data_IF_899594508516
#
_entry.id   IF_899594508516
#
_cell.length_a   1.000
_cell.length_b   1.000
_cell.length_c   1.000
_cell.angle_alpha   90.00
_cell.angle_beta   90.00
_cell.angle_gamma   90.00
#
_symmetry.space_group_name_H-M   'P 1'
#
loop_
_entity.id
_entity.type
_entity.pdbx_description
1 polymer ?
#
# COMPACT_ATOMS: atom_id res chain seq x y z
N UNK A 1 8.31 -5.59 -3.94
CA UNK A 1 6.91 -5.18 -3.59
C UNK A 1 6.36 -4.23 -5.02
N UNK A 2 6.80 -3.01 -5.57
CA UNK A 2 6.02 -2.88 -6.78
C UNK A 2 6.19 -4.01 -7.74
N UNK A 3 7.44 -4.56 -8.37
CA UNK A 3 6.82 -5.50 -8.72
C UNK A 3 6.10 -6.78 -9.10
N UNK A 4 6.09 -7.47 -7.49
CA UNK A 4 5.26 -8.65 -6.90
C UNK A 4 3.77 -7.44 -6.87
N UNK A 5 3.45 -6.38 -6.85
CA UNK A 5 2.34 -5.33 -6.89
C UNK A 5 1.81 -5.32 -8.27
N UNK A 6 2.85 -5.19 -9.29
CA UNK A 6 2.60 -5.16 -10.53
C UNK A 6 2.22 -6.23 -11.20
N UNK A 7 2.47 -7.62 -10.91
CA UNK A 7 2.37 -9.47 -11.00
C UNK A 7 0.97 -9.16 -10.40
N UNK A 8 0.57 -8.90 -9.31
CA UNK A 8 -0.55 -9.60 -8.69
C UNK A 8 -1.82 -8.58 -9.22
N UNK A 9 -1.89 -7.24 -9.74
CA UNK A 9 -2.51 -6.48 -10.54
C UNK A 9 -2.66 -6.94 -12.20
N UNK A 10 -1.86 -7.48 -12.58
CA UNK A 10 -1.40 -8.10 -13.95
C UNK A 10 -2.76 -9.58 -13.69
N UNK A 11 -2.21 -10.50 -12.80
CA UNK A 11 -3.16 -11.72 -12.75
C UNK A 11 -4.83 -11.15 -12.83
N UNK A 12 -4.94 -10.19 -11.66
CA UNK A 12 -6.82 -9.80 -11.70
C UNK A 12 -7.39 -9.24 -12.87
N UNK A 13 -5.97 -8.51 -14.06
CA UNK A 13 -6.70 -7.83 -14.86
C UNK A 13 -6.60 -9.17 -15.96
N UNK A 14 -5.82 -9.71 -16.22
CA UNK A 14 -5.97 -10.62 -16.99
C UNK A 14 -7.47 -11.91 -16.56
N UNK A 15 -7.91 -11.59 -15.35
CA UNK A 15 -9.40 -12.65 -15.22
C UNK A 15 -10.27 -12.13 -16.10
N UNK A 16 -10.11 -10.45 -16.54
CA UNK A 16 -11.19 -9.55 -17.03
C UNK A 16 -10.85 -9.75 -18.15
N UNK A 17 -9.67 -9.20 -18.91
CA UNK A 17 -9.71 -9.67 -19.91
C UNK A 17 -9.92 -11.00 -20.65
N UNK A 18 -8.82 -12.15 -20.51
CA UNK A 18 -9.55 -13.79 -20.84
C UNK A 18 -11.18 -13.75 -20.72
N UNK A 19 -11.85 -12.91 -19.98
CA UNK A 19 -13.57 -13.40 -20.10
C UNK A 19 -13.92 -12.71 -21.44
N UNK A 20 -13.33 -11.51 -21.54
CA UNK A 20 -13.89 -10.31 -22.68
C UNK A 20 -13.08 -10.85 -23.97
N UNK A 21 -12.37 -11.20 -23.97
CA UNK A 21 -11.11 -10.82 -25.42
C UNK A 21 -10.07 -12.01 -25.49
N UNK A 22 -10.72 -13.30 -24.35
CA UNK A 22 -9.72 -14.68 -25.14
C UNK A 22 -8.31 -14.56 -24.84
N UNK A 23 -7.87 -13.49 -24.58
CA UNK A 23 -6.53 -13.18 -24.51
C UNK A 23 -5.72 -13.68 -23.01
N UNK A 24 -4.02 -13.75 -22.85
CA UNK A 24 -3.65 -13.27 -21.69
C UNK A 24 -2.55 -12.18 -22.23
N UNK A 25 -2.23 -11.39 -21.21
CA UNK A 25 -1.23 -10.75 -20.99
C UNK A 25 -0.23 -10.92 -20.38
N UNK A 26 1.23 -10.64 -20.71
CA UNK A 26 2.26 -10.91 -20.23
C UNK A 26 3.05 -10.00 -20.13
N UNK A 27 3.93 -9.85 -19.05
CA UNK A 27 5.09 -8.81 -18.66
C UNK A 27 6.46 -9.42 -18.20
N UNK A 28 7.17 -8.84 -18.46
CA UNK A 28 8.78 -8.85 -18.05
C UNK A 28 8.55 -7.95 -17.09
N UNK A 29 9.15 -8.30 -15.63
CA UNK A 29 10.16 -7.11 -15.22
C UNK A 29 11.14 -7.46 -14.41
N UNK A 30 12.04 -6.59 -14.66
CA UNK A 30 13.93 -6.67 -14.36
C UNK A 30 13.81 -5.83 -13.41
N UNK A 31 14.85 -5.89 -12.21
CA UNK A 31 14.86 -5.62 -10.93
C UNK A 31 16.10 -5.07 -10.60
N UNK A 32 16.85 -4.05 -10.84
CA UNK A 32 18.62 -3.76 -10.44
C UNK A 32 18.53 -2.81 -9.50
N UNK A 33 19.87 -2.90 -8.64
CA UNK A 33 20.00 -1.56 -8.18
C UNK A 33 21.31 -1.27 -8.62
N UNK A 34 21.81 0.14 -8.80
CA UNK A 34 22.61 1.22 -9.06
C UNK A 34 22.11 2.23 -9.14
N UNK A 35 23.39 3.09 -9.30
CA UNK A 35 23.84 4.80 -9.45
C UNK A 35 23.00 5.27 -10.81
N UNK A 36 22.15 5.92 -10.76
CA UNK A 36 21.21 6.22 -12.06
C UNK A 36 21.51 7.92 -11.68
N UNK A 37 21.33 9.03 -12.86
CA UNK A 37 21.34 10.07 -13.11
C UNK A 37 19.80 10.43 -13.18
N UNK A 38 19.04 11.37 -12.61
CA UNK A 38 17.34 11.57 -12.79
C UNK A 38 16.92 13.01 -12.80
N UNK A 39 16.63 13.12 -13.88
CA UNK A 39 16.24 14.55 -14.25
C UNK A 39 14.95 15.16 -15.18
N UNK A 40 14.75 16.30 -15.33
CA UNK A 40 14.17 16.44 -16.89
C UNK A 40 14.93 16.97 -17.57
N UNK A 41 14.95 16.47 -18.67
CA UNK A 41 15.35 16.54 -19.93
C UNK A 41 14.78 16.92 -20.99
N UNK A 42 15.04 17.48 -22.38
CA UNK A 42 14.35 18.11 -23.31
C UNK A 42 13.90 19.87 -22.81
N UNK A 43 13.54 20.31 -24.08
CA UNK A 43 13.13 21.94 -24.21
C UNK A 43 12.45 22.43 -23.00
N UNK A 44 12.86 23.42 -22.03
CA UNK A 44 11.92 24.03 -21.34
C UNK A 44 10.50 23.79 -21.50
N UNK A 45 10.22 24.04 -22.93
CA UNK A 45 8.80 23.71 -23.41
C UNK A 45 8.16 22.41 -23.37
N UNK A 46 8.74 21.29 -23.20
CA UNK A 46 8.68 20.32 -23.42
C UNK A 46 9.67 19.41 -22.89
N UNK A 47 9.72 19.32 -21.11
CA UNK A 47 10.29 18.43 -20.42
C UNK A 47 10.27 17.17 -20.11
N UNK A 48 10.85 16.10 -20.43
CA UNK A 48 10.22 14.49 -19.89
C UNK A 48 11.39 14.47 -19.01
N UNK A 49 10.32 13.70 -17.94
CA UNK A 49 11.53 13.41 -16.67
C UNK A 49 12.09 11.91 -17.62
N UNK A 50 13.32 12.01 -17.41
CA UNK A 50 14.56 11.09 -17.87
C UNK A 50 14.79 10.34 -16.65
N UNK A 51 15.62 8.93 -16.97
CA UNK A 51 16.45 8.22 -16.02
C UNK A 51 17.28 8.22 -16.74
N UNK A 52 19.35 8.32 -16.31
CA UNK A 52 20.41 8.11 -17.21
C UNK A 52 20.88 7.25 -16.50
N UNK A 53 21.86 6.06 -17.12
CA UNK A 53 22.87 5.36 -16.21
C UNK A 53 22.86 3.61 -16.63
N UNK A 54 24.21 2.86 -16.20
CA UNK A 54 23.99 1.82 -16.76
C UNK A 54 23.23 0.75 -15.39
N UNK A 55 22.67 1.07 -14.58
CA UNK A 55 21.92 0.58 -14.04
C UNK A 55 20.96 0.86 -14.25
N UNK A 56 19.81 1.33 -15.48
CA UNK A 56 18.95 1.41 -15.93
C UNK A 56 19.08 0.53 -17.00
N UNK A 57 19.93 0.54 -17.82
CA UNK A 57 20.40 -0.46 -18.98
C UNK A 57 20.04 -1.81 -18.86
N UNK A 58 20.83 -2.07 -17.44
CA UNK A 58 21.55 -3.66 -16.84
C UNK A 58 19.54 -3.51 -16.55
N UNK A 59 18.94 -2.84 -15.83
CA UNK A 59 17.10 -3.34 -15.39
C UNK A 59 16.42 -3.70 -16.32
N UNK A 60 16.71 -2.73 -17.84
CA UNK A 60 15.90 -3.28 -19.13
C UNK A 60 16.63 -4.32 -19.63
N UNK A 61 17.69 -5.42 -19.73
CA UNK A 61 18.26 -5.98 -19.98
C UNK A 61 17.50 -7.29 -19.52
N UNK A 62 17.94 -7.08 -18.16
CA UNK A 62 17.18 -7.87 -17.00
C UNK A 62 15.84 -8.30 -17.47
N UNK A 63 14.78 -7.35 -17.87
CA UNK A 63 13.37 -7.42 -18.21
C UNK A 63 13.36 -8.20 -19.34
N UNK A 64 14.37 -7.98 -20.74
CA UNK A 64 14.58 -8.48 -21.92
C UNK A 64 14.72 -10.16 -21.66
N UNK A 65 15.82 -10.67 -20.20
CA UNK A 65 15.46 -12.20 -20.26
C UNK A 65 14.68 -13.01 -20.14
N UNK A 66 13.70 -12.15 -19.41
CA UNK A 66 12.33 -12.93 -18.54
C UNK A 66 11.84 -14.01 -19.70
N UNK A 67 12.08 -13.21 -20.89
CA UNK A 67 11.56 -14.63 -21.95
C UNK A 67 11.91 -15.50 -22.67
N UNK A 68 13.67 -15.61 -22.35
CA UNK A 68 14.34 -16.35 -22.67
C UNK A 68 14.00 -17.81 -21.11
N UNK A 69 13.81 -17.32 -20.06
CA UNK A 69 13.95 -17.76 -19.02
C UNK A 69 12.65 -18.37 -18.45
N UNK A 70 11.22 -18.08 -19.48
CA UNK A 70 10.21 -18.12 -18.65
C UNK A 70 10.03 -17.40 -17.56
N UNK A 71 10.30 -16.44 -17.45
CA UNK A 71 9.59 -15.98 -15.65
C UNK A 71 9.40 -14.56 -15.71
N UNK A 72 8.47 -14.01 -14.70
CA UNK A 72 7.65 -12.88 -14.86
C UNK A 72 8.66 -11.77 -13.95
N UNK A 73 9.70 -12.20 -13.51
CA UNK A 73 10.24 -11.28 -12.09
C UNK A 73 12.12 -11.59 -12.31
N UNK A 74 12.45 -11.30 -12.88
CA UNK A 74 13.98 -11.25 -12.47
C UNK A 74 14.91 -10.29 -11.83
N UNK A 75 15.39 -10.63 -10.88
CA UNK A 75 16.34 -9.68 -10.01
C UNK A 75 17.96 -10.09 -10.26
N UNK A 76 19.03 -8.78 -10.18
CA UNK A 76 20.47 -9.09 -10.34
C UNK A 76 20.31 -9.84 -9.16
N UNK A 77 21.93 -10.50 -8.62
CA UNK A 77 22.31 -10.57 -7.74
C UNK A 77 22.86 -9.62 -6.70
N UNK A 78 23.03 -8.17 -7.17
CA UNK A 78 23.70 -7.44 -6.63
C UNK A 78 22.35 -6.49 -6.33
N UNK A 79 21.27 -6.96 -6.53
CA UNK A 79 19.86 -6.43 -5.72
C UNK A 79 19.98 -7.53 -4.90
N UNK A 80 19.91 -8.50 -5.11
CA UNK A 80 18.90 -9.77 -3.99
C UNK A 80 20.24 -9.76 -2.78
N UNK A 81 21.26 -9.40 -2.67
CA UNK A 81 22.52 -9.40 -1.81
C UNK A 81 22.08 -8.23 -1.18
N UNK A 82 21.71 -6.73 -1.43
CA UNK A 82 21.04 -5.94 -0.68
C UNK A 82 20.14 -5.77 0.07
N UNK A 83 19.42 -7.12 0.27
CA UNK A 83 17.89 -7.35 0.95
C UNK A 83 18.27 -7.68 2.03
N UNK A 84 17.51 -7.49 2.90
CA UNK A 84 17.48 -8.47 4.18
C UNK A 84 17.70 -9.38 4.42
N UNK A 85 17.89 -10.56 5.17
CA UNK A 85 18.06 -11.75 5.32
C UNK A 85 16.60 -12.44 4.94
N UNK A 86 16.18 -13.21 4.31
CA UNK A 86 15.27 -13.90 4.19
C UNK A 86 13.49 -13.70 3.63
N UNK A 87 13.86 -11.69 2.94
CA UNK A 87 12.99 -10.78 2.35
C UNK A 87 12.35 -11.50 1.00
N UNK A 88 13.21 -11.64 0.17
CA UNK A 88 12.61 -12.35 -1.00
C UNK A 88 12.74 -13.90 -0.99
N UNK A 89 11.15 -14.41 -1.57
CA UNK A 89 11.43 -15.78 -2.14
C UNK A 89 11.66 -15.93 -3.23
N UNK A 90 12.72 -16.56 -4.16
CA UNK A 90 13.89 -16.95 -5.10
C UNK A 90 13.43 -17.94 -5.81
N UNK A 91 13.19 -18.08 -7.12
CA UNK A 91 12.85 -19.22 -7.89
C UNK A 91 14.04 -20.01 -8.89
N UNK A 92 14.37 -20.30 -9.78
CA UNK A 92 15.04 -20.15 -10.81
C UNK A 92 16.24 -19.29 -10.72
N UNK A 93 17.53 -20.19 -10.70
CA UNK A 93 18.50 -19.03 -11.49
C UNK A 93 19.72 -19.13 -12.02
N UNK A 94 19.96 -18.30 -12.45
CA UNK A 94 20.77 -18.54 -13.97
C UNK A 94 22.19 -17.21 -13.74
N UNK A 95 23.08 -17.57 -14.62
CA UNK A 95 24.12 -16.89 -15.31
C UNK A 95 24.15 -16.39 -16.40
N UNK A 96 23.64 -14.98 -17.11
CA UNK A 96 23.11 -14.67 -18.28
C UNK A 96 24.22 -13.62 -18.30
N UNK A 97 25.06 -13.38 -19.88
CA UNK A 97 25.43 -12.43 -20.22
C UNK A 97 24.36 -11.44 -20.84
N UNK A 98 24.71 -10.23 -20.42
CA UNK A 98 23.89 -9.42 -20.76
C UNK A 98 24.63 -8.83 -21.90
N UNK A 99 23.88 -8.00 -22.59
CA UNK A 99 24.90 -7.74 -24.29
C UNK A 99 25.23 -6.21 -23.63
N UNK A 100 26.96 -6.11 -23.88
CA UNK A 100 27.41 -4.82 -23.64
C UNK A 100 27.62 -4.82 -22.03
N UNK A 101 27.90 -5.76 -21.53
CA UNK A 101 28.24 -6.39 -20.09
C UNK A 101 30.02 -7.01 -20.17
N UNK A 102 30.79 -7.38 -19.76
CA UNK A 102 32.15 -8.10 -20.08
C UNK A 102 32.10 -9.33 -19.38
N UNK A 103 31.10 -8.67 -17.79
CA UNK A 103 30.89 -10.12 -16.84
C UNK A 103 29.33 -10.75 -17.08
N UNK A 104 29.07 -12.39 -16.63
CA UNK A 104 28.07 -13.29 -16.28
C UNK A 104 27.57 -12.43 -15.39
N UNK A 105 25.87 -12.10 -15.60
CA UNK A 105 25.49 -11.24 -14.77
C UNK A 105 24.25 -12.43 -14.05
N UNK A 106 24.53 -12.62 -12.32
CA UNK A 106 23.67 -13.96 -11.65
C UNK A 106 22.45 -13.44 -11.80
N UNK A 107 21.32 -13.98 -12.14
CA UNK A 107 20.35 -13.61 -12.00
C UNK A 107 19.05 -14.55 -10.87
N UNK A 108 18.13 -14.07 -10.61
CA UNK A 108 17.40 -14.75 -9.62
C UNK A 108 15.92 -14.23 -10.17
N UNK A 109 14.97 -15.68 -10.55
CA UNK A 109 13.56 -15.57 -10.76
C UNK A 109 13.09 -14.94 -8.76
N UNK A 110 12.34 -13.59 -8.84
CA UNK A 110 11.66 -13.59 -7.96
C UNK A 110 10.01 -13.93 -8.18
N UNK A 111 9.63 -14.78 -6.92
CA UNK A 111 8.22 -15.16 -6.74
C UNK A 111 7.27 -15.05 -5.46
N UNK A 112 8.05 -14.54 -4.69
CA UNK A 112 7.38 -13.92 -3.71
C UNK A 112 8.06 -12.42 -2.53
N UNK A 113 7.58 -12.76 -1.46
CA UNK A 113 8.43 -12.45 0.23
C UNK A 113 8.50 -13.72 0.44
N UNK A 114 9.97 -14.21 1.39
CA UNK A 114 9.84 -15.32 2.05
C UNK A 114 9.20 -15.70 3.47
N UNK A 115 9.25 -14.09 4.03
CA UNK A 115 8.36 -13.39 4.72
C UNK A 115 7.38 -12.81 4.79
N UNK A 116 6.23 -13.48 5.26
CA UNK A 116 5.05 -12.28 4.66
C UNK A 116 5.34 -10.87 4.45
N UNK A 117 4.95 -10.04 4.04
CA UNK A 117 5.24 -8.61 3.87
C UNK A 117 3.63 -8.28 3.77
N UNK A 118 3.26 -7.95 5.47
CA UNK A 118 1.77 -7.27 5.63
C UNK A 118 1.51 -6.12 4.88
N UNK A 119 2.54 -5.13 4.60
CA UNK A 119 1.98 -3.80 3.59
C UNK A 119 1.34 -4.69 2.31
N UNK A 120 2.29 -5.48 1.36
CA UNK A 120 1.98 -5.80 0.28
C UNK A 120 0.57 -6.57 0.34
N UNK A 121 0.20 -7.69 1.50
CA UNK A 121 -1.02 -7.95 1.20
C UNK A 121 -2.46 -7.34 1.61
N UNK A 122 -2.12 -6.41 2.24
CA UNK A 122 -2.68 -4.91 2.17
C UNK A 122 -3.18 -4.36 1.25
N UNK A 123 -2.25 -4.29 0.37
CA UNK A 123 -2.44 -2.99 -1.23
C UNK A 123 -2.76 -3.91 -1.75
N UNK A 124 -2.29 -5.63 -1.83
CA UNK A 124 -3.06 -6.42 -2.69
C UNK A 124 -4.56 -6.83 -2.43
N UNK A 125 -4.94 -6.82 -1.53
CA UNK A 125 -6.86 -6.71 -1.01
C UNK A 125 -7.14 -5.54 -1.01
N UNK A 126 -6.50 -4.38 -1.17
CA UNK A 126 -7.19 -3.17 -1.37
C UNK A 126 -8.04 -3.24 -2.46
N UNK A 127 -7.73 -3.32 -3.61
CA UNK A 127 -7.75 -3.65 -5.26
C UNK A 127 -9.51 -4.10 -5.07
N UNK A 128 -9.66 -5.53 -4.29
CA UNK A 128 -10.77 -6.03 -4.22
C UNK A 128 -11.71 -5.54 -3.64
N UNK A 129 -11.23 -4.77 -2.28
CA UNK A 129 -12.03 -3.92 -1.26
C UNK A 129 -12.92 -3.40 -1.97
N UNK A 130 -11.91 -2.36 -2.49
CA UNK A 130 -12.63 -0.79 -2.50
C UNK A 130 -12.83 -0.80 -4.20
N UNK A 131 -13.07 -2.35 -4.94
CA UNK A 131 -13.60 -1.84 -6.33
C UNK A 131 -14.95 -1.21 -6.73
N UNK A 132 -15.55 -1.15 -5.25
CA UNK A 132 -16.47 -0.08 -5.14
C UNK A 132 -16.30 0.29 -4.18
N UNK A 133 -16.04 1.81 -3.83
CA UNK A 133 -15.92 2.62 -2.22
C UNK A 133 -17.05 2.57 -1.79
N UNK A 134 -18.13 2.87 -2.77
CA UNK A 134 -19.64 3.12 -2.08
C UNK A 134 -20.35 1.76 -1.55
N UNK A 135 -20.22 0.70 -1.81
CA UNK A 135 -20.94 -0.78 -1.32
C UNK A 135 -20.07 -0.78 0.15
N UNK A 136 -18.37 -0.73 -0.48
CA UNK A 136 -17.77 -0.58 1.42
C UNK A 136 -18.13 0.52 2.34
N UNK A 137 -18.41 1.15 1.85
CA UNK A 137 -18.64 2.37 3.10
C UNK A 137 -20.14 2.09 3.30
N UNK A 138 -21.26 1.36 2.84
CA UNK A 138 -22.36 1.39 2.84
C UNK A 138 -22.67 0.05 3.99
N UNK A 139 -21.51 -0.67 4.01
CA UNK A 139 -21.36 -2.36 4.74
C UNK A 139 -20.79 -1.73 5.78
N UNK A 140 -20.16 -1.12 5.84
CA UNK A 140 -19.43 -0.68 6.88
C UNK A 140 -20.36 0.13 7.83
N UNK A 141 -21.32 1.42 7.43
CA UNK A 141 -21.69 1.74 8.20
C UNK A 141 -23.05 1.06 8.59
N UNK A 142 -23.87 0.49 8.22
CA UNK A 142 -24.86 -0.29 8.63
C UNK A 142 -24.59 -1.24 9.38
N UNK A 143 -23.01 -1.68 9.51
CA UNK A 143 -22.57 -2.66 10.33
C UNK A 143 -22.11 -1.78 11.86
N UNK A 144 -21.55 -0.74 11.86
CA UNK A 144 -21.53 0.45 12.68
C UNK A 144 -22.37 0.62 13.44
N UNK A 145 -23.50 1.19 12.98
CA UNK A 145 -24.97 1.63 13.69
C UNK A 145 -25.62 0.37 14.02
N UNK A 146 -25.64 -0.57 13.11
CA UNK A 146 -26.04 -2.06 13.67
C UNK A 146 -25.75 -2.40 15.37
N UNK A 147 -24.48 -1.68 15.37
CA UNK A 147 -23.66 -2.40 16.72
C UNK A 147 -23.74 -0.87 18.19
N UNK A 148 -23.82 0.16 17.17
CA UNK A 148 -23.85 1.15 17.88
C UNK A 148 -24.84 2.48 17.70
N UNK A 149 -25.99 2.26 17.83
CA UNK A 149 -26.70 3.29 17.39
C UNK A 149 -26.77 4.74 17.05
N UNK A 150 -26.18 4.90 18.67
CA UNK A 150 -26.44 5.96 19.40
C UNK A 150 -24.63 6.77 18.75
N UNK A 151 -24.13 5.75 17.83
CA UNK A 151 -22.87 6.46 16.72
C UNK A 151 -23.30 7.32 15.51
N UNK A 152 -24.95 7.10 15.15
CA UNK A 152 -25.16 7.96 13.90
C UNK A 152 -25.02 9.17 14.07
N UNK A 153 -25.00 9.67 15.69
CA UNK A 153 -25.43 11.32 15.78
C UNK A 153 -23.99 11.99 15.62
N UNK A 154 -23.56 11.24 15.97
CA UNK A 154 -21.61 11.77 15.18
C UNK A 154 -21.40 12.40 13.98
N UNK A 155 -21.81 11.30 12.82
CA UNK A 155 -22.32 11.15 11.60
C UNK A 155 -23.49 12.01 11.12
N UNK A 156 -23.02 13.73 10.64
CA UNK A 156 -23.68 14.58 10.44
C UNK A 156 -23.56 14.41 8.89
N UNK A 157 -24.34 14.63 8.11
CA UNK A 157 -25.02 15.29 6.92
C UNK A 157 -25.13 13.97 5.72
N UNK A 158 -25.14 13.66 4.33
CA UNK A 158 -24.81 12.96 3.45
C UNK A 158 -24.28 11.45 3.49
N UNK A 159 -24.64 10.84 4.32
CA UNK A 159 -24.08 9.32 4.46
C UNK A 159 -23.31 8.83 3.35
N UNK A 160 -23.92 8.61 1.93
CA UNK A 160 -23.52 8.67 0.91
C UNK A 160 -22.02 9.19 0.46
N UNK A 161 -22.37 10.32 0.67
CA UNK A 161 -21.15 11.35 0.37
C UNK A 161 -19.74 10.91 1.28
N UNK A 162 -20.02 10.69 2.89
CA UNK A 162 -19.30 10.45 3.45
C UNK A 162 -19.02 8.90 3.34
N UNK A 163 -19.24 7.64 2.93
CA UNK A 163 -19.06 6.97 2.47
C UNK A 163 -17.83 6.65 1.58
N UNK A 164 -18.30 7.24 0.74
CA UNK A 164 -17.14 7.68 -0.54
C UNK A 164 -16.01 8.34 -0.06
N UNK A 165 -15.92 9.59 1.03
CA UNK A 165 -14.99 10.22 1.40
C UNK A 165 -14.01 8.92 2.34
N UNK A 166 -14.62 8.03 3.00
CA UNK A 166 -14.53 7.34 4.32
C UNK A 166 -13.06 6.14 3.13
N UNK A 167 -14.09 5.87 2.19
CA UNK A 167 -13.44 4.68 1.31
C UNK A 167 -11.96 5.03 0.93
N UNK A 168 -12.48 6.39 0.20
CA UNK A 168 -11.45 6.63 -0.70
C UNK A 168 -10.20 7.10 0.39
N UNK A 169 -10.44 8.06 1.15
CA UNK A 169 -9.48 8.33 2.38
C UNK A 169 -8.81 7.20 2.85
N UNK A 170 -9.09 6.13 3.22
CA UNK A 170 -8.54 4.45 3.73
C UNK A 170 -7.99 3.75 2.84
N UNK A 171 -8.40 3.61 1.77
CA UNK A 171 -7.33 3.77 0.10
C UNK A 171 -6.34 4.26 0.28
N UNK A 172 -6.24 5.37 -0.27
CA UNK A 172 -5.18 6.63 -0.06
C UNK A 172 -4.28 6.30 1.24
N UNK A 173 -4.88 5.92 2.48
CA UNK A 173 -3.95 5.91 3.47
C UNK A 173 -3.13 4.56 3.42
N UNK A 174 -3.60 3.27 3.21
CA UNK A 174 -3.33 2.27 2.82
C UNK A 174 -2.04 2.61 1.73
N UNK A 175 -1.74 2.96 0.45
CA UNK A 175 -1.30 3.17 -0.83
C UNK A 175 0.02 4.10 0.09
N UNK A 176 -0.53 5.01 0.87
CA UNK A 176 0.64 5.95 1.38
C UNK A 176 1.39 4.91 2.83
N UNK A 177 1.00 4.35 3.19
CA UNK A 177 1.40 3.59 4.17
C UNK A 177 2.61 2.87 3.75
N UNK A 178 3.22 2.62 2.24
CA UNK A 178 3.99 2.63 1.31
C UNK A 178 5.84 3.88 1.87
N UNK A 179 5.02 4.75 2.68
CA UNK A 179 5.50 6.17 2.49
C UNK A 179 5.45 6.50 4.52
N UNK A 180 6.14 5.84 5.57
CA UNK A 180 5.82 6.35 7.00
C UNK A 180 6.05 7.33 7.14
N UNK A 181 6.85 8.05 6.71
CA UNK A 181 6.81 9.21 7.27
C UNK A 181 5.77 10.67 7.44
N UNK A 182 5.53 10.65 5.97
CA UNK A 182 4.54 11.51 5.67
C UNK A 182 3.18 11.16 6.20
N UNK A 183 2.98 9.71 6.39
CA UNK A 183 1.27 9.13 6.70
C UNK A 183 1.21 9.83 7.97
N UNK A 184 2.22 9.19 9.03
CA UNK A 184 2.26 9.47 10.55
C UNK A 184 1.86 10.95 10.45
N UNK A 185 1.96 12.14 9.60
CA UNK A 185 1.83 13.44 10.21
C UNK A 185 0.28 13.55 10.08
N UNK A 186 -0.28 12.89 8.53
CA UNK A 186 -1.70 13.21 8.14
C UNK A 186 -2.58 12.50 9.49
N UNK A 187 -2.19 11.23 10.18
CA UNK A 187 -3.20 10.87 10.52
C UNK A 187 -3.03 11.46 11.88
N UNK A 188 -2.30 11.73 12.57
CA UNK A 188 -1.63 12.74 13.43
C UNK A 188 -2.80 14.21 13.21
N UNK A 189 -2.97 14.55 12.36
CA UNK A 189 -3.78 15.88 11.87
C UNK A 189 -5.13 15.22 12.19
N UNK A 190 -5.42 14.18 11.54
CA UNK A 190 -6.72 13.77 11.98
C UNK A 190 -7.08 13.19 12.88
N UNK A 191 -6.46 12.70 14.17
CA UNK A 191 -6.64 12.44 15.27
C UNK A 191 -6.65 13.75 16.53
N UNK A 192 -6.52 14.55 15.47
CA UNK A 192 -6.55 16.29 16.55
C UNK A 192 -8.04 16.23 15.84
N UNK A 193 -8.05 16.11 15.07
CA UNK A 193 -9.99 16.77 14.66
C UNK A 193 -10.80 16.01 15.35
N UNK A 194 -10.21 14.72 15.48
CA UNK A 194 -11.38 13.93 16.19
C UNK A 194 -11.78 13.83 17.66
N UNK A 195 -10.91 14.84 18.71
CA UNK A 195 -10.89 15.39 19.24
C UNK A 195 -12.19 16.40 19.45
N UNK A 196 -12.29 16.79 18.62
CA UNK A 196 -13.71 17.81 18.38
C UNK A 196 -14.41 17.46 18.33
N UNK A 197 -15.32 16.10 17.59
CA UNK A 197 -16.20 15.35 17.40
C UNK A 197 -16.32 14.38 18.47
N UNK A 198 -15.49 14.52 20.21
CA UNK A 198 -15.87 13.53 20.94
C UNK A 198 -15.78 12.10 20.76
N UNK A 199 -14.38 11.75 19.99
CA UNK A 199 -13.85 10.30 19.64
C UNK A 199 -13.30 9.77 21.10
N UNK A 200 -13.54 8.78 21.64
CA UNK A 200 -12.86 7.76 22.63
C UNK A 200 -12.00 7.14 22.20
N UNK A 201 -11.42 6.85 23.24
CA UNK A 201 -10.54 5.35 22.78
C UNK A 201 -11.45 4.07 22.30
N UNK A 202 -12.47 3.69 23.24
CA UNK A 202 -13.72 2.89 23.41
C UNK A 202 -14.30 2.89 21.51
N UNK A 203 -14.18 4.14 20.70
CA UNK A 203 -14.99 3.81 19.99
C UNK A 203 -13.70 3.81 18.62
N UNK A 204 -12.88 3.73 18.99
CA UNK A 204 -11.52 3.25 18.38
C UNK A 204 -11.43 1.55 17.93
N UNK A 205 -11.50 0.79 19.50
CA UNK A 205 -12.22 -0.72 19.29
C UNK A 205 -13.15 -1.19 18.18
N UNK A 206 -14.51 0.05 19.22
CA UNK A 206 -15.49 -0.66 18.18
C UNK A 206 -15.07 -0.36 16.68
N UNK A 207 -14.82 0.68 16.29
CA UNK A 207 -14.61 0.92 14.50
C UNK A 207 -13.23 -0.16 14.28
N UNK A 208 -12.59 -0.77 14.81
CA UNK A 208 -11.41 -1.63 14.82
C UNK A 208 -12.21 -2.94 14.06
N UNK A 209 -13.32 -3.62 14.83
CA UNK A 209 -14.16 -4.50 14.95
C UNK A 209 -14.73 -4.76 13.42
N UNK A 210 -15.50 -3.23 13.72
CA UNK A 210 -16.48 -3.30 12.45
C UNK A 210 -15.63 -3.20 11.02
N UNK A 211 -14.78 -2.73 11.37
CA UNK A 211 -13.56 -2.76 9.64
C UNK A 211 -13.33 -4.18 9.79
N UNK A 212 -12.57 -4.88 10.51
CA UNK A 212 -12.63 -6.32 10.45
C UNK A 212 -13.33 -7.54 9.63
N UNK A 213 -14.65 -6.88 9.96
CA UNK A 213 -15.81 -7.68 10.18
C UNK A 213 -16.78 -7.37 8.58
N UNK A 214 -16.47 -6.15 8.13
CA UNK A 214 -16.05 -5.68 6.54
C UNK A 214 -15.36 -6.35 5.65
N UNK A 215 -14.35 -6.33 6.48
CA UNK A 215 -13.13 -7.20 5.81
C UNK A 215 -13.43 -8.63 5.89
N UNK A 216 -13.73 -9.15 6.48
CA UNK A 216 -14.17 -10.61 6.32
C UNK A 216 -15.34 -10.81 5.36
N UNK A 217 -16.62 -9.79 5.49
CA UNK A 217 -17.91 -10.10 4.42
C UNK A 217 -17.45 -9.91 3.13
N UNK A 218 -16.38 -8.92 2.55
CA UNK A 218 -16.19 -8.65 1.71
C UNK A 218 -15.25 -9.53 0.95
N UNK A 219 -14.47 -10.46 1.31
CA UNK A 219 -13.04 -10.85 1.17
C UNK A 219 -13.82 -12.41 0.96
N UNK A 220 -14.71 -12.98 1.54
CA UNK A 220 -15.32 -14.41 1.10
C UNK A 220 -14.35 -15.36 1.27
N UNK A 221 -13.92 -16.19 0.51
CA UNK A 221 -13.15 -17.03 0.56
C UNK A 221 -11.44 -16.71 0.41
N UNK A 222 -11.29 -15.31 -0.38
CA UNK A 222 -10.17 -15.14 0.26
C UNK A 222 -9.99 -14.00 1.22
N UNK A 223 -10.61 -14.32 2.11
CA UNK A 223 -10.34 -14.15 4.29
C UNK A 223 -9.19 -15.06 4.36
N UNK A 224 -8.20 -14.94 5.21
CA UNK A 224 -7.98 -15.92 6.16
C UNK A 224 -7.22 -15.20 7.38
N UNK A 225 -7.01 -15.63 8.21
CA UNK A 225 -6.46 -15.22 9.37
C UNK A 225 -5.10 -14.42 8.92
N UNK A 226 -4.06 -14.66 8.36
CA UNK A 226 -2.88 -13.83 7.65
C UNK A 226 -3.47 -12.40 6.72
N UNK A 227 -4.71 -12.53 6.74
CA UNK A 227 -5.02 -11.45 5.80
C UNK A 227 -5.40 -10.20 6.85
N UNK A 228 -6.02 -10.73 7.86
CA UNK A 228 -6.97 -10.50 8.97
C UNK A 228 -5.90 -9.89 9.52
N UNK A 229 -4.65 -10.41 10.31
CA UNK A 229 -3.84 -10.00 10.83
C UNK A 229 -2.59 -8.86 10.35
N UNK A 230 -2.67 -8.98 9.22
CA UNK A 230 -1.94 -7.95 7.79
C UNK A 230 -2.84 -6.42 8.47
N UNK A 231 -4.41 -6.59 8.51
CA UNK A 231 -5.04 -5.45 8.55
C UNK A 231 -5.47 -4.98 9.68
N UNK A 232 -5.16 -5.84 10.88
CA UNK A 232 -5.39 -5.00 11.90
C UNK A 232 -3.86 -4.51 12.43
N UNK A 233 -2.71 -5.19 12.25
CA UNK A 233 -1.61 -4.27 12.93
C UNK A 233 -1.65 -2.88 11.75
N UNK A 234 -1.90 -2.77 10.60
CA UNK A 234 -2.22 -1.72 9.57
C UNK A 234 -3.12 -0.66 10.45
N UNK A 235 -4.25 -0.73 10.42
CA UNK A 235 -5.23 -0.14 11.19
C UNK A 235 -4.57 0.31 12.97
N UNK A 236 -4.08 -0.81 13.46
CA UNK A 236 -3.42 -0.49 14.71
C UNK A 236 -1.78 0.49 14.81
N UNK A 237 -1.63 0.68 13.36
CA UNK A 237 -0.27 1.90 13.49
C UNK A 237 -1.22 2.96 12.75
N UNK A 238 -2.49 2.30 12.21
CA UNK A 238 -2.93 4.38 11.82
C UNK A 238 -3.57 4.49 13.06
N UNK A 239 -4.76 4.13 13.95
CA UNK A 239 -5.04 4.30 15.51
C UNK A 239 -4.04 4.60 16.36
N UNK A 240 -2.81 4.50 16.26
CA UNK A 240 -1.74 4.69 17.53
C UNK A 240 -1.27 6.52 16.88
N UNK A 241 -0.90 6.82 15.24
CA UNK A 241 -1.01 8.13 15.38
C UNK A 241 -1.86 9.06 15.34
N UNK A 242 -3.06 8.29 15.48
CA UNK A 242 -4.19 9.25 15.59
C UNK A 242 -4.25 9.47 16.97
N UNK A 243 -4.09 8.93 17.77
CA UNK A 243 -4.22 8.92 19.47
C UNK A 243 -2.98 9.68 19.83
N UNK A 244 -1.40 9.68 19.37
CA UNK A 244 -0.88 10.49 19.20
C UNK A 244 -1.11 12.22 18.91
N UNK A 245 -1.67 12.11 18.15
CA UNK A 245 -1.75 13.69 17.48
C UNK A 245 -3.46 13.95 18.35
N UNK A 246 -4.31 13.16 18.74
CA UNK A 246 -5.46 13.63 19.85
C UNK A 246 -4.50 14.30 21.32
N UNK A 247 -3.73 13.44 21.96
CA UNK A 247 -2.72 13.75 23.08
C UNK A 247 -2.30 14.92 23.16
N UNK A 248 -1.29 14.84 22.07
CA UNK A 248 -0.68 16.22 21.89
C UNK A 248 -1.59 17.60 22.34
N UNK A 249 -2.75 17.76 21.61
CA UNK A 249 -4.00 18.83 21.89
C UNK A 249 -4.59 18.69 22.94
N UNK A 250 -4.53 18.03 23.79
CA UNK A 250 -4.97 17.78 25.43
C UNK A 250 -3.78 18.30 26.60
N UNK A 251 -2.34 17.94 25.73
CA UNK A 251 -1.53 18.87 26.43
C UNK A 251 -1.16 20.41 25.74
N UNK A 252 -1.23 20.76 24.99
CA UNK A 252 -1.55 22.15 24.81
C UNK A 252 -2.81 22.98 25.80
N UNK A 253 -3.88 22.44 25.71
CA UNK A 253 -4.44 23.32 26.34
C UNK A 253 -4.58 23.19 27.91
N UNK A 254 -3.27 22.35 28.49
CA UNK A 254 -3.03 22.19 29.81
C UNK A 254 -1.89 23.45 30.15
N UNK A 255 -1.34 24.21 29.64
CA UNK A 255 -0.19 25.40 29.73
C UNK A 255 -1.23 26.68 30.47
N UNK A 256 -1.22 26.76 31.66
CA UNK A 256 -1.61 27.82 32.64
C UNK A 256 -1.43 29.37 31.18
N UNK A 257 -2.03 30.14 31.19
CA UNK A 257 -1.96 31.64 30.74
C UNK A 257 -1.00 31.98 31.81
N UNK A 258 0.47 33.13 31.28
CA UNK A 258 0.72 33.16 32.18
C UNK A 258 0.40 34.85 33.16
N UNK A 259 0.28 34.71 34.87
CA UNK A 259 -0.89 35.95 34.73
C UNK A 259 0.30 36.90 35.25
N UNK A 260 0.11 37.80 34.24
CA UNK A 260 0.71 39.46 34.35
C UNK A 260 0.20 39.70 35.67
N UNK A 261 0.85 39.69 36.59
CA UNK A 261 0.81 40.77 37.82
C UNK A 261 0.86 41.99 36.80
N UNK A 262 0.41 43.21 37.10
CA UNK A 262 0.48 44.47 36.77
C UNK A 262 0.87 45.14 37.43
#
# INVERSE_FOLDING_TARGET
>A
RAALGMKAALEVLNMDIQKEFGIQIEVGIGVHFGPVIVGKVGHPSHQQFGIIGDAANVASRVQSANKALQTTILATDNFICQLPRGTAKTGKAEKVHLKGKGAATQLYEVTGFKKEDDLFLVQKTTSALFSDEGAFANEFYSRLFAVAPEAQDMFKGNMERQGYLMGHMLKGAIYALSRPRNVALGFRELGRRHTNYGVSEEHYLLVRKVLVDTLKARLKDSYSDRIRLAWERMFDLAFKYMKEGAAGKKQARAVPKPTVVV
#
